data_IF_192529976300
#
_entry.id   IF_192529976300
#
_cell.length_a   1.000
_cell.length_b   1.000
_cell.length_c   1.000
_cell.angle_alpha   90.00
_cell.angle_beta   90.00
_cell.angle_gamma   90.00
#
_symmetry.space_group_name_H-M   'P 1'
#
loop_
_entity.id
_entity.type
_entity.pdbx_description
1 polymer ?
#
# COMPACT_ATOMS: atom_id res chain seq x y z
N UNK A 1 -19.82 -10.20 -7.87
CA UNK A 1 -18.70 -9.96 -8.62
C UNK A 1 -17.81 -9.49 -7.52
N UNK A 2 -16.08 -10.13 -7.78
CA UNK A 2 -15.31 -9.61 -6.53
C UNK A 2 -15.11 -8.23 -6.89
N UNK A 3 -15.41 -7.47 -6.13
CA UNK A 3 -15.00 -5.62 -5.52
C UNK A 3 -13.34 -6.32 -5.92
N UNK A 4 -12.62 -5.76 -6.84
CA UNK A 4 -11.05 -5.44 -6.60
C UNK A 4 -11.13 -4.84 -5.92
N UNK A 5 -9.40 -5.46 -4.97
CA UNK A 5 -8.96 -4.70 -4.09
C UNK A 5 -7.59 -4.15 -4.16
N UNK A 6 -7.00 -2.65 -4.31
CA UNK A 6 -5.76 -2.23 -4.55
C UNK A 6 -4.94 -2.16 -3.47
N UNK A 7 -4.12 -2.57 -2.91
CA UNK A 7 -2.97 -2.73 -2.46
C UNK A 7 -1.81 -1.10 -2.37
N UNK A 8 -1.63 -1.03 -1.65
CA UNK A 8 -0.79 0.11 -1.39
C UNK A 8 0.26 0.20 -0.21
N UNK A 9 1.50 0.06 -0.51
CA UNK A 9 2.30 -0.29 0.84
C UNK A 9 3.38 1.00 0.94
N UNK A 10 3.23 1.04 2.48
CA UNK A 10 4.01 2.36 3.00
C UNK A 10 4.64 2.13 3.95
N UNK A 11 5.64 3.31 4.27
CA UNK A 11 6.40 3.38 5.24
C UNK A 11 5.97 4.55 6.29
N UNK A 12 4.88 5.19 5.55
CA UNK A 12 4.09 5.74 6.79
C UNK A 12 4.88 7.20 6.89
N UNK A 13 5.90 7.44 6.24
CA UNK A 13 6.79 8.94 6.18
C UNK A 13 6.04 10.20 5.42
N UNK A 14 5.09 9.77 4.30
CA UNK A 14 4.73 11.23 3.95
C UNK A 14 3.08 10.89 3.27
N UNK A 15 2.02 11.78 3.68
CA UNK A 15 1.15 11.74 3.67
C UNK A 15 0.70 12.41 1.76
N UNK A 16 1.49 13.23 1.43
CA UNK A 16 1.66 13.35 0.17
C UNK A 16 2.06 11.77 -1.20
N UNK A 17 2.85 11.29 -0.40
CA UNK A 17 2.33 9.35 -1.17
C UNK A 17 1.07 8.71 -1.05
N UNK A 18 0.64 9.27 0.26
CA UNK A 18 -0.87 8.41 0.31
C UNK A 18 -1.83 9.29 -0.22
N UNK A 19 -1.72 10.27 -0.39
CA UNK A 19 -2.39 10.94 -1.27
C UNK A 19 -2.08 10.82 -3.10
N UNK A 20 -1.35 10.33 -3.42
CA UNK A 20 -0.83 10.02 -4.59
C UNK A 20 -1.48 9.10 -4.96
N UNK A 21 -1.27 7.93 -4.41
CA UNK A 21 -1.56 6.85 -4.28
C UNK A 21 -3.34 6.62 -3.98
N UNK A 22 -3.99 7.42 -3.81
CA UNK A 22 -5.57 7.60 -3.73
C UNK A 22 -5.81 7.95 -5.12
N UNK A 23 -5.15 9.56 -5.72
CA UNK A 23 -5.01 10.19 -6.90
C UNK A 23 -5.04 8.76 -7.97
N UNK A 24 -4.15 8.27 -7.95
CA UNK A 24 -3.99 6.62 -9.00
C UNK A 24 -5.27 6.21 -9.01
N UNK A 25 -5.39 5.63 -7.54
CA UNK A 25 -6.93 4.47 -7.78
C UNK A 25 -8.13 5.15 -8.55
N UNK A 26 -7.92 6.12 -7.77
CA UNK A 26 -9.35 7.28 -8.17
C UNK A 26 -9.51 7.52 -9.89
N UNK A 27 -8.42 7.41 -10.48
CA UNK A 27 -8.47 7.74 -12.26
C UNK A 27 -8.13 6.64 -12.90
N UNK A 28 -7.37 5.80 -12.37
CA UNK A 28 -6.47 4.73 -13.41
C UNK A 28 -7.06 3.38 -13.04
N UNK A 29 -8.09 3.06 -11.90
CA UNK A 29 -7.98 1.42 -11.05
C UNK A 29 -9.85 1.21 -11.20
N UNK A 30 -10.57 0.68 -11.84
CA UNK A 30 -11.75 0.11 -11.10
C UNK A 30 -12.96 0.38 -10.26
N UNK A 31 -12.02 0.42 -9.27
CA UNK A 31 -11.88 0.30 -8.03
C UNK A 31 -11.91 1.61 -6.35
N UNK A 32 -12.85 1.16 -6.02
CA UNK A 32 -12.75 2.57 -5.00
C UNK A 32 -12.00 1.59 -4.16
N UNK A 33 -11.97 0.52 -3.65
CA UNK A 33 -11.56 -0.23 -2.51
C UNK A 33 -9.75 -0.29 -2.19
N UNK A 34 -9.23 0.56 -1.62
CA UNK A 34 -7.91 0.36 -0.88
C UNK A 34 -7.40 -0.24 0.29
N UNK A 35 -6.14 -0.57 0.48
CA UNK A 35 -5.85 -1.18 1.26
C UNK A 35 -4.18 -0.91 1.69
N UNK A 36 -4.23 -0.14 2.49
CA UNK A 36 -2.89 0.55 3.19
C UNK A 36 -1.99 -0.43 4.14
N UNK A 37 -0.78 -1.01 3.56
CA UNK A 37 -0.47 -1.66 4.61
C UNK A 37 1.46 -0.96 4.63
N UNK A 38 1.29 -0.92 6.30
CA UNK A 38 2.64 -0.86 6.78
C UNK A 38 3.37 -2.03 7.12
N UNK A 39 4.45 -2.65 6.59
CA UNK A 39 5.19 -3.91 7.36
C UNK A 39 6.21 -3.48 8.32
N UNK A 40 5.96 -3.75 9.37
CA UNK A 40 7.02 -3.32 10.68
C UNK A 40 7.53 -4.56 11.26
N UNK A 41 8.47 -4.81 11.94
CA UNK A 41 9.15 -6.06 12.53
C UNK A 41 8.23 -5.75 13.88
N UNK A 42 8.41 -4.58 14.87
CA UNK A 42 7.54 -4.21 15.72
C UNK A 42 6.96 -3.35 16.53
N UNK A 43 5.64 -2.98 17.16
CA UNK A 43 4.89 -2.23 17.53
C UNK A 43 5.25 -0.35 17.10
N UNK A 44 6.48 -0.54 17.57
CA UNK A 44 6.81 0.66 17.85
C UNK A 44 7.64 1.43 16.40
N UNK A 45 7.61 0.80 15.47
CA UNK A 45 8.12 1.05 13.99
C UNK A 45 6.49 1.61 13.65
N UNK A 46 5.30 1.44 14.02
CA UNK A 46 4.97 2.11 13.46
C UNK A 46 4.03 3.73 13.76
N UNK A 47 4.24 4.88 12.46
CA UNK A 47 4.78 5.64 12.41
C UNK A 47 3.37 6.14 12.85
N UNK A 48 3.49 7.49 14.02
CA UNK A 48 2.92 7.76 14.75
C UNK A 48 1.41 8.66 14.36
N UNK A 49 1.99 9.01 13.36
CA UNK A 49 1.01 10.54 12.27
C UNK A 49 0.19 9.17 11.42
N UNK A 50 0.56 8.02 10.51
CA UNK A 50 -0.08 7.52 9.78
C UNK A 50 -1.73 7.05 10.51
N UNK A 51 -2.15 6.98 11.26
CA UNK A 51 -3.72 6.89 11.24
C UNK A 51 -4.39 8.33 10.96
N UNK A 52 -4.03 9.34 11.38
CA UNK A 52 -4.31 11.13 11.30
C UNK A 52 -4.33 11.06 10.12
N UNK A 53 -2.86 10.83 9.03
CA UNK A 53 -3.12 11.18 7.94
C UNK A 53 -3.90 10.09 6.91
N UNK A 54 -4.23 8.88 7.17
CA UNK A 54 -5.11 8.06 7.19
C UNK A 54 -6.55 8.26 7.19
N UNK A 55 -7.17 8.89 8.46
CA UNK A 55 -8.08 9.57 8.50
C UNK A 55 -8.58 10.63 8.04
N UNK A 56 -7.49 11.44 8.08
CA UNK A 56 -7.75 12.89 7.24
C UNK A 56 -7.80 12.37 5.16
N UNK A 57 -7.39 11.41 4.85
CA UNK A 57 -7.94 10.72 3.30
C UNK A 57 -8.67 10.09 3.38
N UNK A 58 -9.34 9.76 4.41
CA UNK A 58 -11.20 8.69 4.26
C UNK A 58 -11.79 10.05 4.36
N UNK A 59 -11.73 10.84 5.09
CA UNK A 59 -12.68 12.38 4.91
C UNK A 59 -12.41 13.23 3.62
N UNK A 60 -10.99 12.79 3.12
CA UNK A 60 -10.97 13.92 1.93
C UNK A 60 -11.46 13.03 0.66
N UNK A 61 -11.40 11.87 0.74
CA UNK A 61 -12.33 11.04 -0.40
C UNK A 61 -13.30 10.07 0.20
N UNK A 62 -14.41 10.38 0.41
CA UNK A 62 -15.80 9.90 1.16
C UNK A 62 -15.76 8.35 0.20
N UNK A 63 -15.71 8.32 -1.17
CA UNK A 63 -15.94 7.83 -2.16
C UNK A 63 -15.36 6.42 -2.14
N UNK A 64 -14.46 6.50 -1.52
CA UNK A 64 -13.11 5.33 -1.41
C UNK A 64 -13.23 4.46 0.33
N UNK A 65 -13.11 3.23 -0.41
CA UNK A 65 -13.12 1.95 1.22
C UNK A 65 -11.51 2.00 1.33
N UNK A 66 -11.13 2.66 2.17
CA UNK A 66 -9.45 2.90 3.09
C UNK A 66 -9.25 1.70 3.69
N UNK A 67 -8.80 0.96 3.61
CA UNK A 67 -8.61 -0.12 5.09
C UNK A 67 -6.85 -0.12 5.33
N UNK A 68 -6.86 0.32 6.80
CA UNK A 68 -5.12 0.03 7.12
C UNK A 68 -4.86 -0.90 7.58
N UNK A 69 -3.87 -1.22 7.12
CA UNK A 69 -3.46 -3.03 7.88
C UNK A 69 -1.74 -2.48 8.22
N UNK A 70 -1.57 -3.22 9.67
CA UNK A 70 -0.18 -3.33 10.06
C UNK A 70 -0.05 -4.67 9.56
N UNK A 71 1.45 -4.98 8.71
CA UNK A 71 2.07 -6.52 8.60
C UNK A 71 3.02 -6.34 9.18
N UNK A 72 2.84 -7.76 10.16
CA UNK A 72 4.73 -7.97 10.90
C UNK A 72 5.58 -9.10 10.00
N UNK A 73 6.62 -8.52 10.14
CA UNK A 73 8.25 -9.02 8.96
C UNK A 73 8.67 -8.12 8.28
N UNK A 74 9.10 -8.59 7.15
CA UNK A 74 10.54 -7.35 6.73
C UNK A 74 9.38 -7.67 5.01
N UNK A 75 9.68 -6.43 4.65
CA UNK A 75 8.91 -6.27 3.11
C UNK A 75 10.00 -7.03 1.97
N UNK A 76 9.58 -8.27 1.80
CA UNK A 76 10.75 -9.37 0.74
C UNK A 76 9.47 -9.61 0.11
N UNK A 77 10.23 -10.08 -1.50
CA UNK A 77 9.35 -10.74 -2.56
C UNK A 77 8.64 -11.96 -1.95
N UNK A 78 8.97 -12.63 -0.95
CA UNK A 78 8.29 -13.96 -0.27
C UNK A 78 6.97 -13.46 1.01
N UNK A 79 7.33 -12.24 0.93
CA UNK A 79 5.91 -11.93 2.04
C UNK A 79 5.09 -11.20 0.77
N UNK A 80 5.21 -10.56 0.12
CA UNK A 80 4.15 -10.15 -1.32
C UNK A 80 3.83 -11.46 -1.84
N UNK A 81 4.32 -12.61 -2.01
CA UNK A 81 3.56 -13.54 -2.70
C UNK A 81 2.53 -14.25 -1.11
N UNK A 82 3.51 -14.23 -0.01
CA UNK A 82 2.35 -14.75 0.79
C UNK A 82 0.94 -13.71 0.78
N UNK A 83 1.21 -12.82 0.94
CA UNK A 83 0.22 -11.53 1.27
C UNK A 83 -0.78 -11.75 0.10
N UNK A 84 -0.41 -12.23 -1.24
CA UNK A 84 -1.17 -12.15 -2.70
C UNK A 84 -1.76 -13.60 -2.54
N UNK A 85 -1.55 -14.81 -1.80
CA UNK A 85 -2.25 -15.70 -1.54
C UNK A 85 -3.49 -15.32 -0.58
N UNK A 86 -3.00 -14.93 0.66
CA UNK A 86 -3.61 -14.78 1.81
C UNK A 86 -4.77 -13.68 1.45
N UNK A 87 -4.26 -12.60 0.91
CA UNK A 87 -5.77 -11.56 0.47
C UNK A 87 -6.34 -12.16 -0.66
N UNK A 88 -6.19 -13.17 -1.53
CA UNK A 88 -6.29 -13.80 -3.18
C UNK A 88 -6.53 -12.51 -3.89
N UNK A 89 -5.33 -11.19 -4.12
CA UNK A 89 -4.93 -10.40 -4.46
C UNK A 89 -3.81 -10.60 -5.38
N UNK A 90 -3.62 -10.40 -6.94
CA UNK A 90 -3.15 -10.35 -7.53
C UNK A 90 -1.68 -9.58 -7.09
N UNK A 91 -0.56 -9.72 -7.68
CA UNK A 91 0.65 -9.01 -7.32
C UNK A 91 0.41 -7.57 -8.26
N UNK A 92 0.14 -7.66 -9.15
CA UNK A 92 -0.22 -5.98 -10.31
C UNK A 92 -1.24 -5.41 -9.73
N UNK A 93 -1.81 -5.55 -8.67
CA UNK A 93 -2.83 -5.01 -7.87
C UNK A 93 -1.71 -4.55 -6.44
N UNK A 94 -0.92 -4.94 -6.40
CA UNK A 94 -0.56 -4.42 -5.40
C UNK A 94 1.02 -3.24 -5.85
N UNK A 95 1.04 -2.22 -5.01
CA UNK A 95 1.41 -0.58 -5.36
C UNK A 95 2.36 -0.43 -4.04
N UNK A 96 3.76 0.03 -4.43
CA UNK A 96 4.74 0.95 -3.66
C UNK A 96 4.97 2.41 -4.31
N UNK A 97 4.68 2.82 -2.99
CA UNK A 97 5.52 4.15 -3.67
C UNK A 97 7.10 4.37 -3.84
N UNK A 98 7.44 5.33 -4.78
CA UNK A 98 9.14 5.53 -5.32
C UNK A 98 9.96 5.00 -4.14
N UNK A 99 10.16 3.92 -4.08
CA UNK A 99 11.63 3.35 -3.37
C UNK A 99 12.35 5.14 -3.23
N UNK A 100 13.18 5.64 -2.21
CA UNK A 100 13.96 6.35 -2.05
C UNK A 100 15.32 5.70 -2.12
N UNK A 101 16.54 6.26 -2.03
CA UNK A 101 17.73 5.46 -2.66
C UNK A 101 18.18 4.57 -1.70
N UNK A 102 17.62 4.04 -1.03
CA UNK A 102 18.07 2.96 0.09
C UNK A 102 17.25 1.46 -0.12
N UNK A 103 16.64 1.65 -1.27
CA UNK A 103 15.98 0.13 -1.50
C UNK A 103 16.80 -1.04 -2.06
N UNK A 104 17.17 -2.27 -0.95
CA UNK A 104 18.26 -2.89 -1.37
C UNK A 104 17.38 -4.16 -2.36
N UNK A 105 16.61 -4.35 -3.08
CA UNK A 105 16.02 -5.12 -4.15
C UNK A 105 15.57 -4.32 -5.32
N UNK A 106 16.14 -5.25 -6.30
CA UNK A 106 15.84 -4.52 -7.54
C UNK A 106 14.18 -4.64 -7.79
N UNK A 107 13.45 -3.64 -8.18
CA UNK A 107 12.11 -2.92 -8.41
C UNK A 107 11.71 -4.71 -9.26
N UNK A 108 12.36 -5.38 -10.05
CA UNK A 108 12.84 -6.32 -11.45
C UNK A 108 12.40 -7.64 -10.07
N UNK A 109 12.73 -7.88 -9.03
CA UNK A 109 12.55 -9.20 -7.91
C UNK A 109 11.37 -8.80 -7.64
N UNK A 110 10.25 -7.59 -7.71
CA UNK A 110 9.20 -8.03 -6.75
C UNK A 110 7.91 -8.47 -7.66
N UNK A 111 8.19 -9.36 -8.42
CA UNK A 111 6.83 -10.57 -8.79
C UNK A 111 6.26 -9.87 -10.24
N UNK A 112 5.82 -8.33 -9.99
CA UNK A 112 5.28 -7.59 -10.91
C UNK A 112 4.40 -6.33 -10.12
N UNK A 113 4.41 -5.73 -8.62
CA UNK A 113 4.06 -5.11 -8.02
C UNK A 113 4.63 -4.17 -8.85
N UNK A 114 3.85 -2.99 -8.97
CA UNK A 114 3.32 -1.19 -9.56
C UNK A 114 4.28 -0.32 -8.88
N UNK A 115 4.69 0.69 -9.17
CA UNK A 115 5.08 1.84 -8.89
C UNK A 115 4.42 2.95 -8.99
N UNK A 116 4.46 3.79 -7.93
CA UNK A 116 3.28 4.58 -7.99
C UNK A 116 4.69 5.99 -7.47
N UNK A 117 4.73 7.18 -8.62
CA UNK A 117 5.49 8.32 -8.38
C UNK A 117 4.43 9.85 -7.81
#
# INVERSE_FOLDING_TARGET
>A
INAQTVVFFTRGDNLANLNSAMLYVAHNEHTNRVKVVTVVKSDDEIPERLEQDLKFLDEAYPQMDIEFVVEKGTFTPELLDQLSERWNIPLNFMFIGSPGNRFPHRIADLGGVRLII
#
